data_IF_046712378331
#
_entry.id   IF_046712378331
#
_cell.length_a   1.000
_cell.length_b   1.000
_cell.length_c   1.000
_cell.angle_alpha   90.00
_cell.angle_beta   90.00
_cell.angle_gamma   90.00
#
_symmetry.space_group_name_H-M   'P 1'
#
loop_
_entity.id
_entity.type
_entity.pdbx_description
1 polymer ?
#
# COMPACT_ATOMS: atom_id res chain seq x y z
N UNK A 1 -13.98 -8.40 -27.69
CA UNK A 1 -14.20 -9.82 -27.75
C UNK A 1 -14.80 -9.51 -29.09
N UNK A 2 -14.73 -10.22 -30.69
CA UNK A 2 -15.24 -10.63 -31.37
C UNK A 2 -15.68 -11.50 -31.38
N UNK A 3 -17.04 -12.24 -30.49
CA UNK A 3 -17.37 -13.38 -30.77
C UNK A 3 -18.51 -13.59 -32.04
N UNK A 4 -17.80 -14.58 -33.08
CA UNK A 4 -18.70 -15.19 -34.37
C UNK A 4 -19.93 -14.73 -34.43
N UNK A 5 -19.94 -14.26 -36.00
CA UNK A 5 -21.27 -13.70 -36.25
C UNK A 5 -22.53 -14.25 -36.92
N UNK A 6 -22.96 -14.72 -35.64
CA UNK A 6 -24.59 -15.05 -35.86
C UNK A 6 -25.05 -13.96 -34.85
N UNK A 7 -26.04 -13.43 -35.51
CA UNK A 7 -27.03 -12.07 -35.04
C UNK A 7 -28.06 -13.12 -34.24
N UNK A 8 -28.00 -12.14 -32.58
CA UNK A 8 -29.00 -12.68 -31.79
C UNK A 8 -30.59 -12.66 -32.28
N UNK A 9 -31.35 -13.48 -32.02
CA UNK A 9 -32.61 -13.16 -32.40
C UNK A 9 -33.30 -12.62 -31.51
N UNK A 10 -34.50 -11.50 -31.89
CA UNK A 10 -35.26 -11.33 -30.58
C UNK A 10 -35.86 -12.04 -29.77
N UNK A 11 -36.09 -13.45 -30.06
CA UNK A 11 -36.80 -13.97 -29.03
C UNK A 11 -35.54 -15.11 -27.68
N UNK A 12 -34.48 -14.63 -28.38
CA UNK A 12 -33.84 -14.71 -26.99
C UNK A 12 -33.32 -13.59 -25.88
N UNK A 13 -34.29 -12.28 -26.78
CA UNK A 13 -33.82 -11.13 -25.79
C UNK A 13 -35.13 -10.44 -25.27
N UNK A 14 -36.33 -10.89 -25.75
CA UNK A 14 -37.19 -10.21 -25.52
C UNK A 14 -38.42 -10.88 -25.29
N UNK A 15 -38.33 -10.96 -23.33
CA UNK A 15 -39.94 -11.89 -22.98
C UNK A 15 -41.22 -11.05 -23.41
N UNK A 16 -42.12 -12.28 -23.63
CA UNK A 16 -43.42 -11.96 -24.47
C UNK A 16 -44.27 -11.11 -23.34
N UNK A 17 -45.24 -10.24 -24.00
CA UNK A 17 -45.79 -9.78 -22.71
C UNK A 17 -46.43 -10.57 -21.84
N UNK A 18 -46.46 -10.09 -20.61
CA UNK A 18 -47.12 -10.95 -19.27
C UNK A 18 -48.46 -10.47 -19.65
N UNK A 19 -49.46 -11.43 -20.24
CA UNK A 19 -50.97 -11.78 -20.05
C UNK A 19 -51.35 -10.97 -21.19
N UNK A 20 -52.56 -10.93 -21.98
CA UNK A 20 -53.21 -10.25 -23.20
C UNK A 20 -53.11 -9.16 -22.97
N UNK A 21 -52.13 -8.33 -24.37
CA UNK A 21 -52.32 -7.29 -24.50
C UNK A 21 -53.98 -6.40 -25.02
N UNK A 22 -54.01 -5.09 -24.65
CA UNK A 22 -55.49 -4.93 -25.22
C UNK A 22 -55.40 -4.48 -26.91
N UNK A 23 -56.76 -4.54 -27.22
CA UNK A 23 -57.03 -5.20 -28.64
C UNK A 23 -56.48 -4.19 -29.54
N UNK A 24 -56.07 -2.66 -29.19
CA UNK A 24 -55.15 -1.35 -29.77
C UNK A 24 -54.13 -1.58 -29.63
N UNK A 25 -53.59 -2.36 -28.94
CA UNK A 25 -51.59 -2.55 -28.15
C UNK A 25 -51.25 -3.46 -29.46
N UNK A 26 -52.26 -4.57 -29.21
CA UNK A 26 -51.67 -5.55 -30.23
C UNK A 26 -51.03 -5.57 -31.46
N UNK A 27 -51.84 -4.45 -32.18
CA UNK A 27 -51.65 -4.52 -33.89
C UNK A 27 -49.76 -3.02 -33.78
N UNK A 28 -49.86 -2.89 -32.60
CA UNK A 28 -48.49 -1.74 -32.67
C UNK A 28 -47.21 -2.70 -32.07
N UNK A 29 -47.54 -4.02 -31.27
CA UNK A 29 -46.71 -4.48 -30.75
C UNK A 29 -46.30 -5.46 -31.86
N UNK A 30 -47.09 -6.22 -32.54
CA UNK A 30 -46.76 -6.71 -33.90
C UNK A 30 -45.87 -6.07 -34.59
N UNK A 31 -46.28 -4.55 -34.98
CA UNK A 31 -45.45 -3.79 -35.79
C UNK A 31 -44.05 -3.79 -35.51
N UNK A 32 -43.76 -3.39 -33.75
CA UNK A 32 -42.57 -3.22 -33.40
C UNK A 32 -41.73 -4.53 -33.83
N UNK A 33 -42.21 -5.35 -33.16
CA UNK A 33 -41.41 -6.91 -33.02
C UNK A 33 -41.51 -7.41 -34.94
N UNK A 34 -41.97 -6.97 -35.94
CA UNK A 34 -41.71 -6.95 -37.03
C UNK A 34 -40.60 -5.48 -37.52
N UNK A 35 -40.67 -4.70 -36.96
CA UNK A 35 -39.17 -3.36 -37.10
C UNK A 35 -38.24 -3.90 -36.56
N UNK A 36 -38.14 -4.65 -34.88
CA UNK A 36 -36.73 -5.07 -34.25
C UNK A 36 -35.98 -6.16 -35.23
N UNK A 37 -36.64 -7.32 -35.81
CA UNK A 37 -36.29 -8.60 -36.46
C UNK A 37 -36.40 -7.65 -37.44
N UNK A 38 -36.64 -7.05 -38.45
CA UNK A 38 -36.05 -6.42 -39.66
C UNK A 38 -34.82 -5.42 -40.08
N UNK A 39 -34.97 -5.16 -38.97
CA UNK A 39 -33.27 -4.08 -38.99
C UNK A 39 -32.17 -4.90 -37.67
N UNK A 40 -31.04 -4.97 -38.26
CA UNK A 40 -29.96 -5.23 -37.17
C UNK A 40 -30.02 -4.32 -36.24
N UNK A 41 -29.23 -3.26 -36.57
CA UNK A 41 -29.74 -1.71 -35.36
C UNK A 41 -30.54 -2.17 -34.35
N UNK A 42 -31.44 -2.43 -34.60
CA UNK A 42 -32.74 -2.50 -33.56
C UNK A 42 -32.84 -3.89 -32.69
N UNK A 43 -32.64 -4.75 -33.47
CA UNK A 43 -32.18 -5.97 -32.90
C UNK A 43 -30.95 -5.89 -31.72
N UNK A 44 -29.74 -5.40 -32.38
CA UNK A 44 -28.67 -5.32 -31.22
C UNK A 44 -29.22 -4.56 -30.42
N UNK A 45 -29.67 -3.48 -29.83
CA UNK A 45 -30.14 -2.65 -28.94
C UNK A 45 -31.23 -3.41 -28.11
N UNK A 46 -31.80 -4.01 -28.57
CA UNK A 46 -33.09 -4.57 -27.77
C UNK A 46 -32.81 -6.03 -27.51
N UNK A 47 -31.54 -6.09 -27.29
CA UNK A 47 -31.16 -7.74 -26.64
C UNK A 47 -31.06 -6.98 -24.94
N UNK A 48 -31.25 -8.23 -23.95
CA UNK A 48 -31.13 -8.08 -22.48
C UNK A 48 -29.74 -7.60 -22.27
N UNK A 49 -28.61 -7.30 -23.03
CA UNK A 49 -27.43 -6.36 -22.26
C UNK A 49 -27.83 -5.10 -22.36
N UNK A 50 -28.74 -4.26 -23.37
CA UNK A 50 -28.80 -3.30 -23.44
C UNK A 50 -30.15 -3.05 -23.10
N UNK A 51 -31.18 -4.17 -23.00
CA UNK A 51 -32.80 -4.01 -22.07
C UNK A 51 -32.61 -4.47 -20.96
N UNK A 52 -32.04 -4.94 -20.50
CA UNK A 52 -32.32 -5.35 -19.33
C UNK A 52 -32.58 -4.10 -18.17
N UNK A 53 -33.74 -3.90 -17.62
CA UNK A 53 -34.59 -3.73 -16.67
C UNK A 53 -34.24 -4.72 -15.44
N UNK A 54 -33.16 -4.64 -15.05
CA UNK A 54 -32.65 -4.60 -13.18
C UNK A 54 -32.28 -3.88 -12.83
N UNK A 55 -32.10 -2.34 -13.10
CA UNK A 55 -31.10 -1.12 -12.13
C UNK A 55 -32.78 -0.76 -11.62
N UNK A 56 -32.50 -0.79 -10.11
CA UNK A 56 -33.63 0.42 -9.14
C UNK A 56 -34.80 -0.26 -9.50
N UNK A 57 -34.75 -1.37 -8.49
CA UNK A 57 -36.38 -2.01 -7.58
C UNK A 57 -36.41 -1.43 -6.23
N UNK A 58 -37.37 -1.58 -5.56
CA UNK A 58 -37.29 -1.08 -4.19
C UNK A 58 -36.52 -1.94 -3.16
N UNK A 59 -36.14 -3.18 -3.48
CA UNK A 59 -35.70 -3.86 -2.20
C UNK A 59 -33.93 -3.89 -2.74
N UNK A 60 -33.09 -2.86 -3.81
CA UNK A 60 -31.90 -3.12 -3.94
C UNK A 60 -31.28 -0.85 -3.77
N UNK A 61 -31.60 -0.80 -2.38
CA UNK A 61 -31.33 0.55 -2.13
C UNK A 61 -29.94 0.65 -1.88
N UNK A 62 -29.29 -0.53 -1.93
CA UNK A 62 -27.68 -0.72 -1.52
C UNK A 62 -26.95 -0.18 -2.79
N UNK A 63 -27.38 -0.09 -3.66
CA UNK A 63 -26.48 0.11 -5.22
C UNK A 63 -25.71 1.41 -5.41
N UNK A 64 -26.36 2.72 -4.96
CA UNK A 64 -25.75 3.70 -4.88
C UNK A 64 -24.82 3.70 -4.08
N UNK A 65 -24.85 4.06 -2.95
CA UNK A 65 -23.83 3.76 -2.01
C UNK A 65 -22.63 2.91 -2.39
N UNK A 66 -22.86 1.58 -2.74
CA UNK A 66 -22.15 0.64 -3.14
C UNK A 66 -21.41 1.35 -4.15
N UNK A 67 -21.99 1.62 -5.31
CA UNK A 67 -20.87 2.11 -6.57
C UNK A 67 -20.36 3.52 -6.10
N UNK A 68 -20.94 4.29 -4.89
CA UNK A 68 -19.87 5.67 -4.76
C UNK A 68 -18.74 4.78 -4.07
N UNK A 69 -18.87 4.46 -3.12
CA UNK A 69 -17.56 3.79 -2.43
C UNK A 69 -16.70 2.81 -3.19
N UNK A 70 -17.73 1.96 -4.62
CA UNK A 70 -16.53 1.33 -5.30
C UNK A 70 -15.88 2.30 -6.74
N UNK A 71 -16.06 3.43 -6.68
CA UNK A 71 -15.69 4.36 -7.56
C UNK A 71 -15.01 4.99 -6.69
N UNK A 72 -15.06 5.37 -5.70
CA UNK A 72 -14.31 6.06 -4.58
C UNK A 72 -12.73 5.04 -4.61
N UNK A 73 -12.97 4.25 -3.86
CA UNK A 73 -12.17 3.13 -3.74
C UNK A 73 -10.99 2.82 -5.13
N UNK A 74 -11.85 3.07 -5.95
CA UNK A 74 -11.23 2.87 -7.28
C UNK A 74 -10.28 3.99 -7.78
N UNK A 75 -10.67 5.28 -7.21
CA UNK A 75 -10.11 6.40 -7.33
C UNK A 75 -8.85 6.46 -6.55
N UNK A 76 -8.98 6.18 -5.83
CA UNK A 76 -8.13 6.33 -4.59
C UNK A 76 -7.25 5.62 -5.09
N UNK A 77 -7.27 3.95 -5.23
CA UNK A 77 -6.13 2.96 -5.92
C UNK A 77 -5.55 3.92 -6.85
N UNK A 78 -6.05 4.12 -7.85
CA UNK A 78 -5.58 4.77 -9.21
C UNK A 78 -4.71 6.29 -8.78
N UNK A 79 -5.00 6.77 -7.98
CA UNK A 79 -3.88 7.76 -6.81
C UNK A 79 -2.70 7.14 -6.60
N UNK A 80 -3.14 5.42 -5.62
CA UNK A 80 -2.00 5.42 -5.17
C UNK A 80 -1.16 4.70 -6.20
N UNK A 81 -1.70 4.41 -7.17
CA UNK A 81 -0.59 3.36 -8.54
C UNK A 81 0.25 4.92 -8.96
N UNK A 82 -0.41 6.05 -8.98
CA UNK A 82 0.36 6.75 -9.57
C UNK A 82 1.83 7.48 -8.77
N UNK A 83 1.00 7.93 -7.59
CA UNK A 83 2.08 7.69 -6.76
C UNK A 83 3.48 7.08 -6.33
N UNK A 84 2.36 5.67 -6.24
CA UNK A 84 3.92 4.83 -6.35
C UNK A 84 4.55 4.65 -7.47
N UNK A 85 4.38 4.72 -8.46
CA UNK A 85 5.20 4.67 -10.38
C UNK A 85 6.29 5.92 -9.96
N UNK A 86 5.22 6.74 -9.78
CA UNK A 86 6.53 8.99 -9.11
C UNK A 86 7.43 7.78 -8.04
N UNK A 87 6.95 7.03 -7.00
CA UNK A 87 8.01 6.94 -5.87
C UNK A 87 8.98 6.08 -6.46
N UNK A 88 8.59 5.18 -7.53
CA UNK A 88 9.47 4.07 -7.66
C UNK A 88 10.80 4.55 -8.65
N UNK A 89 10.12 5.91 -9.34
CA UNK A 89 11.48 5.97 -10.18
C UNK A 89 12.33 6.69 -10.05
N UNK A 90 12.28 7.11 -8.56
CA UNK A 90 13.46 7.97 -7.49
C UNK A 90 14.56 6.55 -7.12
N UNK A 91 15.51 7.16 -6.91
CA UNK A 91 16.30 6.22 -6.06
C UNK A 91 17.08 6.70 -4.36
N UNK A 92 16.25 7.83 -4.30
CA UNK A 92 16.40 8.48 -2.86
C UNK A 92 14.88 8.67 -2.43
N UNK A 93 15.64 9.37 -1.28
CA UNK A 93 13.76 9.54 -0.28
C UNK A 93 13.70 10.85 -0.23
N UNK A 94 12.26 10.83 -0.31
CA UNK A 94 11.21 12.11 -0.94
C UNK A 94 10.37 12.53 0.24
N UNK A 95 10.36 14.01 0.27
CA UNK A 95 8.64 14.51 1.24
C UNK A 95 7.36 14.68 0.44
N UNK A 96 6.53 14.45 1.15
CA UNK A 96 5.30 15.03 0.53
C UNK A 96 5.10 16.05 -0.59
N UNK A 97 5.96 17.07 -0.08
CA UNK A 97 6.03 18.35 -1.13
C UNK A 97 6.65 18.42 -2.31
N UNK A 98 7.66 16.97 -2.46
CA UNK A 98 8.73 16.72 -3.69
C UNK A 98 7.52 16.03 -4.67
N UNK A 99 6.48 15.22 -3.81
CA UNK A 99 5.45 14.69 -4.76
C UNK A 99 4.33 15.16 -5.19
N UNK A 100 4.10 16.05 -4.71
CA UNK A 100 2.80 17.31 -5.00
C UNK A 100 3.60 17.98 -5.95
N UNK A 101 4.59 18.48 -6.03
CA UNK A 101 5.11 19.19 -7.21
C UNK A 101 5.45 18.34 -8.25
N UNK A 102 5.73 17.31 -8.06
CA UNK A 102 6.41 16.18 -9.03
C UNK A 102 5.10 15.28 -9.93
N UNK A 103 3.81 15.46 -9.20
CA UNK A 103 2.58 15.05 -9.71
C UNK A 103 1.38 16.02 -10.13
N UNK A 104 1.66 17.27 -9.25
CA UNK A 104 1.02 18.68 -9.81
C UNK A 104 0.70 18.85 -11.75
N UNK A 105 1.57 18.87 -12.20
CA UNK A 105 1.36 18.80 -13.93
C UNK A 105 1.18 17.68 -14.70
N UNK A 106 0.38 16.31 -13.99
CA UNK A 106 -0.43 15.26 -14.47
C UNK A 106 -1.88 15.38 -14.43
N UNK A 107 -2.15 15.97 -16.14
CA UNK A 107 -3.83 16.35 -15.89
C UNK A 107 -4.42 14.77 -15.61
N UNK A 108 -4.02 13.52 -15.38
CA UNK A 108 -4.70 12.85 -15.21
C UNK A 108 -4.96 12.49 -13.64
N UNK A 109 -3.82 13.33 -13.39
CA UNK A 109 -4.02 13.30 -11.17
C UNK A 109 -4.78 14.41 -10.71
N UNK A 110 -4.84 15.66 -11.75
CA UNK A 110 -5.84 16.56 -11.70
C UNK A 110 -7.35 16.02 -11.78
N UNK A 111 -7.79 15.09 -12.89
CA UNK A 111 -8.65 14.54 -13.57
C UNK A 111 -9.48 13.93 -12.11
N UNK A 112 -8.60 12.91 -11.62
CA UNK A 112 -8.85 11.52 -10.72
C UNK A 112 -9.12 12.57 -9.61
N UNK A 113 -8.32 13.24 -9.06
CA UNK A 113 -8.41 14.30 -8.32
C UNK A 113 -9.40 15.12 -7.51
N UNK A 114 -10.19 15.91 -8.45
CA UNK A 114 -11.19 16.31 -8.27
C UNK A 114 -12.40 15.30 -8.72
N UNK A 115 -12.64 14.53 -9.32
CA UNK A 115 -13.59 13.74 -9.54
C UNK A 115 -13.46 12.80 -8.00
N UNK A 116 -12.41 12.45 -7.60
CA UNK A 116 -12.69 12.03 -5.84
C UNK A 116 -12.95 12.63 -4.55
N UNK A 117 -12.52 14.15 -4.91
CA UNK A 117 -13.32 15.16 -3.97
C UNK A 117 -14.89 15.78 -4.20
N UNK A 118 -15.14 15.78 -5.73
CA UNK A 118 -16.25 16.23 -6.37
C UNK A 118 -15.84 17.49 -6.25
N UNK A 119 -15.22 18.25 -6.19
CA UNK A 119 -15.11 19.67 -6.28
C UNK A 119 -13.64 20.20 -6.97
N UNK A 120 -13.38 21.11 -7.28
CA UNK A 120 -12.02 21.88 -8.04
C UNK A 120 -11.18 22.24 -7.59
N UNK A 121 -11.74 22.37 -6.30
CA UNK A 121 -10.26 23.60 -5.17
C UNK A 121 -10.00 22.31 -3.81
N UNK A 122 -9.64 20.89 -4.85
CA UNK A 122 -8.90 19.93 -3.78
C UNK A 122 -7.62 20.14 -3.47
N UNK A 123 -7.10 20.05 -2.59
CA UNK A 123 -5.29 19.62 -2.35
C UNK A 123 -4.56 18.55 -2.32
N UNK A 124 -3.86 18.48 -3.26
CA UNK A 124 -2.72 17.26 -3.98
C UNK A 124 -2.23 16.85 -2.58
N UNK A 125 -1.72 17.95 -1.64
CA UNK A 125 -1.01 17.77 -0.31
C UNK A 125 -1.85 16.63 0.70
N UNK A 126 -3.16 17.82 0.68
CA UNK A 126 -3.84 16.37 1.59
C UNK A 126 -4.38 15.07 1.25
N UNK A 127 -4.57 14.91 0.32
CA UNK A 127 -4.53 13.28 -0.50
C UNK A 127 -3.87 12.67 -0.99
N UNK A 128 -2.32 13.12 -1.02
CA UNK A 128 -0.84 12.30 -1.15
C UNK A 128 -0.45 12.05 0.18
N UNK A 129 -1.04 13.05 1.27
CA UNK A 129 -0.56 13.36 2.79
C UNK A 129 -1.66 12.04 3.29
N UNK A 130 -2.66 12.06 2.80
CA UNK A 130 -3.45 10.85 3.74
C UNK A 130 -3.19 9.53 2.90
N UNK A 131 -3.16 9.39 1.26
CA UNK A 131 -2.47 8.25 0.69
C UNK A 131 -0.91 7.88 1.79
N UNK A 132 -0.17 8.42 1.70
CA UNK A 132 0.94 8.34 2.29
C UNK A 132 0.81 7.98 4.04
N UNK A 133 0.21 8.61 4.62
CA UNK A 133 -0.39 7.96 6.49
C UNK A 133 -0.98 6.65 6.06
N UNK A 134 -1.59 5.99 5.45
CA UNK A 134 -2.00 4.68 5.66
C UNK A 134 -1.27 3.56 4.51
N UNK A 135 -0.18 3.97 3.31
CA UNK A 135 0.03 3.13 2.77
C UNK A 135 1.51 3.00 3.13
N UNK A 136 2.36 3.63 4.07
CA UNK A 136 3.47 3.51 4.65
C UNK A 136 3.63 2.85 6.04
N UNK A 137 4.70 2.21 5.89
CA UNK A 137 5.15 1.69 7.52
C UNK A 137 6.83 2.36 7.50
N UNK A 138 7.03 2.22 8.95
CA UNK A 138 8.08 2.70 9.35
C UNK A 138 9.23 1.94 8.99
N UNK A 139 10.39 2.20 8.68
CA UNK A 139 11.36 1.75 7.81
C UNK A 139 12.31 0.88 9.07
N UNK A 140 12.18 1.63 9.94
CA UNK A 140 12.63 0.61 11.90
C UNK A 140 11.90 0.13 12.47
N UNK A 141 11.83 -1.44 12.65
CA UNK A 141 11.47 -2.11 13.35
C UNK A 141 10.60 -1.68 14.82
N UNK A 142 11.56 -0.96 15.58
CA UNK A 142 11.40 -0.26 16.64
C UNK A 142 9.96 0.61 16.42
N UNK A 143 9.73 1.56 15.45
CA UNK A 143 8.75 2.39 15.39
C UNK A 143 7.31 1.28 14.12
N UNK A 144 7.53 0.22 14.33
CA UNK A 144 6.49 -0.60 13.72
C UNK A 144 6.34 -1.20 14.87
N UNK A 145 6.51 -2.66 15.26
CA UNK A 145 6.46 -3.17 17.00
C UNK A 145 6.36 -2.73 18.36
N UNK A 146 5.58 -3.40 18.87
CA UNK A 146 5.48 -3.15 20.35
C UNK A 146 6.62 -4.36 20.69
N UNK A 147 7.09 -4.21 22.23
CA UNK A 147 7.67 -5.06 22.97
C UNK A 147 7.65 -6.79 22.48
N UNK A 148 6.02 -6.46 22.72
CA UNK A 148 6.19 -8.03 22.50
C UNK A 148 5.94 -8.80 20.83
N UNK A 149 5.57 -7.53 20.08
CA UNK A 149 6.25 -7.69 18.37
C UNK A 149 7.19 -7.83 17.94
N UNK A 150 8.56 -7.11 18.97
CA UNK A 150 9.57 -7.34 18.60
C UNK A 150 10.41 -8.66 19.20
N UNK A 151 10.10 -9.22 19.99
CA UNK A 151 10.09 -10.71 20.63
C UNK A 151 9.96 -11.65 19.51
N UNK A 152 8.55 -11.46 19.14
CA UNK A 152 8.21 -12.39 17.61
C UNK A 152 9.53 -11.89 16.42
N UNK A 153 9.46 -11.03 16.03
CA UNK A 153 10.80 -9.92 14.93
C UNK A 153 11.36 -11.02 15.52
N UNK A 154 12.04 -10.90 16.34
CA UNK A 154 13.41 -11.90 16.38
C UNK A 154 13.72 -13.44 15.94
N UNK A 155 12.07 -14.04 16.66
CA UNK A 155 11.72 -15.32 16.84
C UNK A 155 11.55 -15.55 15.38
N UNK A 156 11.24 -15.04 14.29
CA UNK A 156 11.32 -14.92 12.67
C UNK A 156 12.57 -14.72 12.07
N UNK A 157 13.62 -13.32 12.34
CA UNK A 157 14.71 -13.85 11.76
C UNK A 157 16.26 -14.80 12.78
N UNK A 158 15.37 -15.24 13.51
CA UNK A 158 16.42 -16.18 13.74
C UNK A 158 15.62 -17.79 13.23
N UNK A 159 14.70 -17.72 12.71
CA UNK A 159 13.72 -18.95 11.74
C UNK A 159 14.34 -18.89 10.18
N UNK A 160 14.49 -17.44 9.69
CA UNK A 160 15.03 -17.43 8.64
C UNK A 160 16.63 -17.42 8.39
N UNK A 161 17.02 -17.09 9.38
CA UNK A 161 18.46 -17.50 9.79
C UNK A 161 18.90 -18.79 9.08
N UNK A 162 18.10 -19.78 10.31
CA UNK A 162 18.09 -20.91 10.37
C UNK A 162 17.81 -21.70 8.87
N UNK A 163 16.35 -21.13 8.19
CA UNK A 163 16.41 -21.46 6.41
C UNK A 163 17.53 -21.03 6.02
N UNK A 164 18.19 -20.08 5.59
CA UNK A 164 19.30 -19.53 5.42
C UNK A 164 20.70 -19.99 5.22
N UNK A 165 20.46 -20.72 6.59
CA UNK A 165 22.22 -22.11 6.40
C UNK A 165 21.64 -23.41 5.79
N UNK A 166 20.38 -23.21 6.05
CA UNK A 166 19.91 -24.54 5.30
C UNK A 166 19.72 -24.72 3.82
N UNK A 167 19.40 -23.82 3.31
CA UNK A 167 19.64 -23.50 1.80
C UNK A 167 21.08 -23.16 1.25
N UNK A 168 22.02 -22.87 2.21
CA UNK A 168 23.51 -23.19 1.82
C UNK A 168 23.77 -24.58 2.04
N UNK A 169 23.28 -25.23 2.23
CA UNK A 169 23.43 -26.48 2.31
C UNK A 169 23.87 -27.35 3.92
N UNK A 170 23.71 -26.29 4.82
CA UNK A 170 23.85 -26.94 6.22
C UNK A 170 22.83 -27.94 6.96
N UNK A 171 23.14 -28.41 7.45
CA UNK A 171 22.41 -29.40 8.03
C UNK A 171 21.81 -28.90 9.77
N UNK A 172 21.11 -28.37 9.70
CA UNK A 172 20.38 -26.92 10.53
C UNK A 172 19.43 -28.27 11.79
N UNK A 173 18.93 -29.08 11.63
CA UNK A 173 18.09 -29.66 12.09
C UNK A 173 16.56 -28.84 12.04
N UNK A 174 15.69 -29.15 12.76
CA UNK A 174 14.16 -28.89 12.66
C UNK A 174 14.13 -27.69 12.96
N UNK A 175 13.62 -27.11 12.05
CA UNK A 175 13.33 -25.56 11.84
C UNK A 175 12.24 -25.21 12.82
N UNK A 176 12.18 -24.53 13.79
CA UNK A 176 10.85 -24.08 14.53
C UNK A 176 10.05 -23.04 13.93
N UNK A 177 8.49 -23.63 13.90
CA UNK A 177 6.89 -22.71 13.25
C UNK A 177 7.50 -21.36 14.42
N UNK A 178 7.57 -20.28 13.28
CA UNK A 178 7.28 -18.93 14.21
C UNK A 178 6.34 -17.94 14.94
N UNK A 179 5.84 -17.55 15.67
CA UNK A 179 4.75 -17.19 16.09
C UNK A 179 4.37 -16.24 15.17
N UNK A 180 2.39 -16.48 15.04
CA UNK A 180 2.10 -15.84 14.32
C UNK A 180 1.63 -14.14 14.75
N UNK A 181 1.65 -13.10 13.99
CA UNK A 181 1.66 -11.91 15.12
C UNK A 181 0.13 -11.72 15.30
N UNK A 182 -0.14 -10.60 16.14
CA UNK A 182 -1.51 -10.16 16.44
C UNK A 182 -2.00 -8.64 16.87
N UNK A 183 -3.27 -8.60 16.48
CA UNK A 183 -3.76 -6.98 17.33
C UNK A 183 -4.74 -7.32 18.03
N UNK A 184 -4.55 -7.73 19.30
CA UNK A 184 -4.74 -7.74 20.40
C UNK A 184 -6.42 -8.36 20.39
N UNK A 185 -6.79 -9.35 19.44
CA UNK A 185 -8.10 -9.83 19.13
C UNK A 185 -8.23 -11.24 20.50
N UNK A 186 -9.23 -11.22 20.92
CA UNK A 186 -9.52 -12.64 22.11
C UNK A 186 -8.22 -13.03 23.09
N UNK A 187 -7.71 -11.85 23.65
CA UNK A 187 -6.72 -12.11 24.55
C UNK A 187 -5.01 -12.17 23.93
N UNK A 188 -5.11 -12.58 22.99
CA UNK A 188 -3.98 -12.21 22.06
C UNK A 188 -3.33 -10.64 22.20
N UNK A 189 -2.13 -11.06 22.18
CA UNK A 189 -0.91 -9.45 21.99
C UNK A 189 -1.76 -8.54 21.51
N UNK A 190 -0.30 -7.57 21.37
CA UNK A 190 -0.55 -5.92 20.67
C UNK A 190 0.53 -6.32 19.67
N UNK A 191 0.73 -6.62 18.50
CA UNK A 191 2.33 -6.76 18.53
C UNK A 191 2.84 -5.30 17.53
N UNK A 192 2.15 -4.76 17.00
CA UNK A 192 1.88 -3.71 15.98
C UNK A 192 1.43 -2.06 16.66
N UNK A 193 2.57 -1.19 16.90
CA UNK A 193 2.48 -0.04 17.21
C UNK A 193 1.08 0.61 16.90
N UNK A 194 0.81 0.38 15.54
CA UNK A 194 -0.61 0.85 14.94
C UNK A 194 -1.21 0.26 14.01
N UNK A 195 -2.73 0.04 14.15
CA UNK A 195 -3.67 -1.05 13.22
C UNK A 195 -3.49 -0.67 11.95
N UNK A 196 -3.01 0.29 11.52
CA UNK A 196 -2.76 0.72 9.78
C UNK A 196 -1.23 -0.21 9.64
N UNK A 197 -0.27 -0.49 10.37
CA UNK A 197 0.65 -1.31 10.10
C UNK A 197 0.37 -2.79 10.09
N UNK A 198 -0.31 -2.98 11.21
CA UNK A 198 -1.21 -4.83 10.88
C UNK A 198 -2.37 -4.85 10.03
N UNK A 199 -2.73 -3.79 9.74
CA UNK A 199 -3.84 -4.04 8.34
C UNK A 199 -2.94 -4.14 6.81
N UNK A 200 -1.34 -3.60 6.88
CA UNK A 200 -0.60 -3.89 5.20
C UNK A 200 0.41 -5.04 6.04
N UNK A 201 0.12 -5.71 6.76
CA UNK A 201 1.15 -7.04 7.13
C UNK A 201 0.60 -7.80 7.31
N UNK A 202 -0.17 -8.04 8.46
CA UNK A 202 -1.04 -9.50 9.15
C UNK A 202 -0.72 -10.08 9.27
N UNK A 203 -0.97 -11.52 9.93
CA UNK A 203 -0.31 -11.99 11.06
C UNK A 203 1.07 -12.77 10.37
N UNK A 204 1.41 -12.91 9.12
CA UNK A 204 2.88 -13.12 8.84
C UNK A 204 3.82 -12.13 8.47
N UNK A 205 3.10 -10.85 8.95
CA UNK A 205 4.04 -10.23 8.92
C UNK A 205 4.78 -9.95 7.22
N UNK A 206 4.51 -9.90 6.58
CA UNK A 206 4.06 -9.61 4.86
C UNK A 206 3.75 -8.37 3.89
N UNK A 207 5.05 -8.02 4.17
CA UNK A 207 5.11 -6.73 3.45
C UNK A 207 3.98 -6.01 2.22
N UNK A 208 3.54 -5.46 2.77
CA UNK A 208 1.82 -5.12 1.47
C UNK A 208 1.97 -3.06 1.36
N UNK A 209 2.40 -2.53 1.77
CA UNK A 209 2.47 -1.03 1.98
C UNK A 209 3.65 -0.63 0.75
N UNK A 210 3.23 0.20 0.07
CA UNK A 210 3.51 1.00 -1.23
C UNK A 210 4.99 1.92 -0.80
N UNK A 211 4.88 2.05 0.48
CA UNK A 211 6.20 3.51 0.68
C UNK A 211 6.60 3.21 2.29
N UNK A 212 7.93 3.75 2.60
CA UNK A 212 8.60 3.49 3.39
C UNK A 212 8.63 5.04 4.17
N UNK A 213 8.37 5.14 5.58
CA UNK A 213 8.73 5.94 5.75
C UNK A 213 10.31 6.45 6.95
N UNK A 214 11.20 7.01 6.70
CA UNK A 214 12.25 6.86 7.13
C UNK A 214 12.25 8.23 8.75
N UNK A 215 12.19 7.32 9.84
CA UNK A 215 11.40 7.68 11.66
C UNK A 215 12.50 7.73 11.85
N UNK A 216 13.79 7.45 11.74
CA UNK A 216 14.97 7.20 12.23
C UNK A 216 15.70 8.60 12.18
N UNK A 217 15.38 9.82 10.76
CA UNK A 217 15.95 10.93 10.75
C UNK A 217 15.51 12.05 11.76
N UNK A 218 16.68 12.46 12.73
CA UNK A 218 16.06 13.51 14.18
C UNK A 218 15.75 14.82 13.42
N UNK A 219 15.29 15.29 14.17
CA UNK A 219 14.69 16.79 14.19
C UNK A 219 13.32 16.81 13.53
N UNK A 220 12.80 18.38 13.48
CA UNK A 220 11.01 18.79 13.13
C UNK A 220 11.73 18.98 11.35
N UNK A 221 12.14 18.37 10.67
CA UNK A 221 12.44 18.42 9.24
C UNK A 221 11.05 17.50 8.73
N UNK A 222 10.80 18.17 7.42
CA UNK A 222 9.75 17.27 6.73
C UNK A 222 9.86 15.39 6.29
N UNK A 223 8.97 15.23 7.05
CA UNK A 223 8.86 13.47 6.99
C UNK A 223 9.43 12.89 5.64
N UNK A 224 10.77 12.17 5.79
CA UNK A 224 11.14 11.58 4.59
C UNK A 224 10.33 9.73 4.46
N UNK A 225 9.92 9.49 2.92
CA UNK A 225 9.42 8.59 2.63
C UNK A 225 10.32 8.13 1.19
N UNK A 226 10.29 6.79 1.52
CA UNK A 226 11.27 5.89 0.16
C UNK A 226 9.81 4.74 -0.71
N UNK A 227 10.54 4.63 -1.40
CA UNK A 227 9.13 3.67 -2.12
C UNK A 227 9.90 2.17 -1.27
N UNK A 228 8.79 1.07 -1.15
CA UNK A 228 8.60 0.22 -0.17
C UNK A 228 9.69 -1.19 -1.24
N UNK A 229 9.32 -1.00 -2.80
CA UNK A 229 9.75 -1.93 -3.36
C UNK A 229 11.41 -1.88 -3.91
N UNK A 230 12.18 -0.67 -3.13
CA UNK A 230 13.46 -1.08 -3.28
C UNK A 230 13.80 -2.21 -3.25
N UNK A 231 14.92 -2.62 -3.90
CA UNK A 231 15.86 -3.45 -3.57
C UNK A 231 16.83 -3.52 -2.01
N UNK A 232 17.30 -4.20 -1.41
CA UNK A 232 17.70 -4.26 -0.41
C UNK A 232 19.39 -3.33 -0.73
N UNK A 233 19.74 -3.50 -1.46
CA UNK A 233 21.12 -2.57 -1.84
C UNK A 233 20.76 -1.01 -2.02
N UNK A 234 19.80 -1.12 -2.52
CA UNK A 234 19.27 0.20 -3.00
C UNK A 234 18.65 1.08 -2.15
N UNK A 235 17.91 0.30 -0.85
CA UNK A 235 17.42 0.77 0.64
C UNK A 235 18.94 1.10 1.47
N UNK A 236 19.50 0.05 1.46
CA UNK A 236 21.34 0.36 2.01
C UNK A 236 21.69 1.81 1.99
N UNK A 237 21.70 1.71 0.45
CA UNK A 237 22.52 2.94 0.02
C UNK A 237 21.23 4.18 0.24
N UNK A 238 20.10 4.41 0.02
CA UNK A 238 19.51 5.57 0.66
C UNK A 238 19.52 5.84 1.81
N UNK A 239 20.07 4.62 2.59
CA UNK A 239 19.84 5.04 4.21
C UNK A 239 21.54 5.70 4.84
N UNK A 240 22.12 5.18 4.24
CA UNK A 240 24.26 5.46 3.48
C UNK A 240 24.03 7.03 3.55
N UNK A 241 23.61 7.69 2.36
CA UNK A 241 23.02 8.57 2.05
C UNK A 241 22.26 9.85 2.97
N UNK A 242 21.27 9.12 3.44
CA UNK A 242 20.88 9.83 4.32
C UNK A 242 21.81 10.44 5.90
N UNK A 243 22.55 9.22 6.54
CA UNK A 243 23.69 9.36 7.53
C UNK A 243 24.21 10.16 7.01
N UNK A 244 25.61 10.13 5.88
CA UNK A 244 26.05 11.25 5.33
C UNK A 244 25.94 12.26 5.30
N UNK A 245 24.45 12.62 4.62
CA UNK A 245 23.68 14.25 4.65
C UNK A 245 23.83 14.70 6.26
N UNK A 246 23.53 13.78 7.20
CA UNK A 246 23.14 14.19 8.60
C UNK A 246 24.70 14.20 9.39
N UNK A 247 25.69 13.33 9.25
CA UNK A 247 26.91 13.73 9.03
C UNK A 247 28.01 14.71 8.85
N UNK A 248 27.29 15.49 7.45
CA UNK A 248 27.76 16.96 6.94
C UNK A 248 27.19 18.20 7.90
N UNK A 249 26.29 18.08 8.19
CA UNK A 249 24.90 18.90 9.00
C UNK A 249 25.04 18.92 10.68
N UNK A 250 25.97 18.10 11.01
CA UNK A 250 26.78 18.25 12.28
C UNK A 250 26.11 17.43 13.23
N UNK A 251 25.16 16.19 12.90
CA UNK A 251 24.31 15.77 13.92
C UNK A 251 25.37 14.52 14.34
N UNK A 252 25.04 14.15 15.81
CA UNK A 252 25.93 13.57 16.47
C UNK A 252 25.86 11.69 16.05
N UNK A 253 26.85 10.89 16.37
CA UNK A 253 26.49 9.93 15.60
C UNK A 253 24.90 8.78 16.61
N UNK A 254 24.96 9.43 17.95
CA UNK A 254 24.01 8.97 18.94
C UNK A 254 21.93 9.34 18.02
N UNK A 255 22.21 10.28 17.24
CA UNK A 255 21.12 10.73 16.81
C UNK A 255 20.76 9.90 15.69
N UNK A 256 22.17 9.35 14.45
CA UNK A 256 22.17 8.71 13.80
C UNK A 256 22.20 7.13 13.85
N UNK A 257 22.07 6.96 14.83
CA UNK A 257 22.61 5.05 15.29
C UNK A 257 21.69 4.58 14.70
N UNK A 258 20.16 4.81 14.46
CA UNK A 258 18.73 4.09 13.85
C UNK A 258 18.88 4.08 12.41
N UNK A 259 19.66 4.79 11.61
CA UNK A 259 19.83 4.40 10.40
C UNK A 259 20.77 3.77 10.27
N UNK A 260 22.19 4.08 10.84
CA UNK A 260 22.92 2.72 10.81
C UNK A 260 22.45 1.27 11.43
N UNK A 261 21.67 1.55 12.18
CA UNK A 261 20.93 -0.04 12.87
C UNK A 261 20.28 -0.63 11.56
N UNK A 262 19.18 0.21 10.86
CA UNK A 262 18.74 -0.32 9.45
C UNK A 262 19.45 -0.91 8.61
N UNK A 263 20.75 -0.29 8.18
CA UNK A 263 21.51 0.01 7.15
C UNK A 263 22.05 -1.91 7.37
N UNK A 264 22.69 -1.86 9.02
CA UNK A 264 22.85 -3.18 8.98
C UNK A 264 22.46 -4.62 8.88
N UNK A 265 20.97 -4.49 9.21
CA UNK A 265 20.02 -5.37 9.28
C UNK A 265 19.47 -5.47 7.89
N UNK A 266 20.06 -4.84 7.02
CA UNK A 266 19.83 -5.38 5.53
C UNK A 266 20.90 -6.14 4.98
N UNK A 267 22.17 -6.00 5.40
CA UNK A 267 23.37 -6.55 5.04
C UNK A 267 23.04 -8.01 4.07
N UNK A 268 22.35 -9.01 5.61
CA UNK A 268 22.08 -10.49 4.93
C UNK A 268 21.50 -10.40 3.99
N UNK A 269 19.97 -9.45 3.73
CA UNK A 269 19.35 -9.25 1.97
C UNK A 269 20.02 -9.15 1.38
N UNK A 270 21.08 -7.77 0.75
CA UNK A 270 21.87 -7.79 0.00
C UNK A 270 22.85 -8.61 0.18
N UNK A 271 23.50 -9.44 0.92
CA UNK A 271 23.98 -10.68 0.72
C UNK A 271 23.48 -12.03 -0.45
N UNK A 272 22.55 -11.82 0.13
CA UNK A 272 21.56 -12.98 -0.53
C UNK A 272 21.32 -12.61 -2.28
N UNK A 273 21.58 -11.23 -2.59
CA UNK A 273 21.46 -10.94 -4.07
C UNK A 273 22.49 -10.98 -4.50
N UNK A 274 23.14 -9.84 -3.62
CA UNK A 274 25.17 -9.60 -4.46
C UNK A 274 25.86 -9.63 -2.80
N UNK A 275 26.95 -11.06 -2.38
CA UNK A 275 27.54 -10.87 -1.86
C UNK A 275 28.58 -10.22 -2.10
N UNK A 276 29.74 -9.50 -3.14
CA UNK A 276 30.26 -8.45 -3.39
C UNK A 276 29.56 -7.37 -2.73
N UNK A 277 28.66 -6.98 -3.03
CA UNK A 277 28.30 -5.54 -2.48
C UNK A 277 27.81 -5.27 -1.42
N UNK A 278 27.41 -6.60 -1.01
CA UNK A 278 27.10 -6.95 0.71
C UNK A 278 28.79 -6.16 1.37
N UNK A 279 30.15 -7.20 1.10
CA UNK A 279 30.60 -6.70 1.41
C UNK A 279 31.97 -5.08 1.22
N UNK A 280 31.71 -4.79 0.34
CA UNK A 280 31.50 -3.58 0.47
C UNK A 280 30.84 -2.47 1.00
N UNK A 281 30.08 -3.01 1.15
CA UNK A 281 28.72 -1.87 2.22
C UNK A 281 28.91 -2.15 3.57
N UNK A 282 29.33 -3.36 3.80
CA UNK A 282 29.50 -3.53 4.86
C UNK A 282 31.24 -2.84 5.92
N UNK A 283 32.17 -3.08 4.51
CA UNK A 283 33.29 -1.84 4.68
C UNK A 283 33.17 -0.76 4.69
N UNK A 284 32.39 0.15 4.49
CA UNK A 284 32.05 1.25 4.55
C UNK A 284 31.49 1.71 5.73
N UNK A 285 30.30 0.85 6.15
CA UNK A 285 29.35 0.84 7.47
C UNK A 285 30.80 1.02 8.79
N UNK A 286 31.90 0.26 8.21
CA UNK A 286 32.36 0.27 9.38
C UNK A 286 32.17 -0.73 10.51
N UNK A 287 32.87 -1.48 11.41
CA UNK A 287 33.09 -1.75 12.70
C UNK A 287 32.61 -1.03 13.77
N UNK A 288 33.20 0.08 13.57
CA UNK A 288 32.93 0.81 14.91
C UNK A 288 31.79 2.08 15.04
N UNK A 289 30.72 1.80 13.59
CA UNK A 289 29.60 2.42 13.61
C UNK A 289 28.31 0.84 13.63
N UNK A 290 28.92 -0.39 14.01
CA UNK A 290 28.07 -1.26 14.38
C UNK A 290 26.94 -1.35 15.50
N UNK A 291 25.69 -0.98 15.65
CA UNK A 291 24.73 -0.76 17.03
C UNK A 291 24.25 -1.88 17.54
N UNK A 292 25.05 -3.08 17.44
CA UNK A 292 24.71 -4.14 18.17
C UNK A 292 26.12 -4.43 18.86
N UNK A 293 27.53 -3.54 18.50
CA UNK A 293 28.09 -3.51 18.74
C UNK A 293 28.38 -2.65 19.98
N UNK A 294 27.47 -1.85 20.59
CA UNK A 294 27.09 -0.30 21.28
C UNK A 294 25.53 -0.54 21.57
N UNK A 295 24.93 -1.48 22.41
CA UNK A 295 23.57 -1.76 22.37
C UNK A 295 23.42 -0.45 23.25
N UNK A 296 23.89 0.01 24.15
CA UNK A 296 23.63 1.58 24.50
C UNK A 296 23.79 2.38 23.90
N UNK A 297 23.91 2.57 22.71
CA UNK A 297 23.70 3.55 21.73
C UNK A 297 22.29 3.73 21.07
N UNK A 298 22.12 2.11 20.82
CA UNK A 298 20.93 2.21 20.28
C UNK A 298 19.49 2.12 21.43
N UNK A 299 19.94 2.06 23.03
CA UNK A 299 19.00 1.95 23.15
C UNK A 299 18.68 3.44 23.75
N UNK A 300 19.61 4.07 23.84
CA UNK A 300 19.56 5.86 24.42
C UNK A 300 18.92 6.55 22.51
N UNK A 301 19.34 6.00 21.57
CA UNK A 301 18.59 6.19 20.55
C UNK A 301 16.78 5.80 20.47
N UNK A 302 16.47 4.52 20.89
CA UNK A 302 15.33 4.60 21.32
C UNK A 302 14.24 5.46 22.24
N UNK A 303 15.46 5.95 23.33
CA UNK A 303 14.30 6.23 24.14
C UNK A 303 14.16 7.96 23.79
N UNK A 304 15.22 8.51 22.89
CA UNK A 304 15.28 10.02 22.46
C UNK A 304 14.19 10.17 21.20
N UNK A 305 13.85 8.66 20.42
CA UNK A 305 13.13 8.39 19.03
C UNK A 305 11.63 7.68 19.92
N UNK A 306 10.74 8.57 20.05
CA UNK A 306 9.81 8.07 20.29
C UNK A 306 8.92 7.20 19.24
N UNK A 307 8.28 6.03 19.24
CA UNK A 307 7.54 5.66 17.92
C UNK A 307 6.21 6.78 18.03
N UNK A 308 6.24 7.05 16.25
CA UNK A 308 5.08 8.01 15.57
C UNK A 308 3.74 7.69 15.93
N UNK A 309 3.07 8.49 17.38
CA UNK A 309 1.78 8.65 17.53
C UNK A 309 1.51 7.82 19.01
N UNK A 310 2.75 7.46 19.84
CA UNK A 310 2.81 7.76 21.16
C UNK A 310 2.50 8.74 22.12
N UNK A 311 2.47 9.71 21.29
CA UNK A 311 2.19 11.37 22.50
C UNK A 311 0.96 11.11 23.28
N UNK A 312 1.05 10.87 24.42
CA UNK A 312 -0.23 11.57 25.27
C UNK A 312 -0.94 12.38 25.05
N UNK A 313 -1.94 12.04 24.34
CA UNK A 313 -2.74 13.02 24.19
C UNK A 313 -3.82 13.86 25.38
N UNK A 314 -2.81 15.15 24.84
CA UNK A 314 -3.23 16.31 25.62
C UNK A 314 -4.77 16.19 26.16
N UNK A 315 -4.85 15.73 27.15
CA UNK A 315 -6.21 15.65 27.64
C UNK A 315 -6.82 17.09 27.28
N UNK A 316 -7.40 17.53 26.49
CA UNK A 316 -8.68 18.54 26.07
C UNK A 316 -9.03 18.86 27.87
N UNK A 317 -8.79 19.53 28.66
CA UNK A 317 -9.52 20.20 29.76
C UNK A 317 -10.92 20.82 29.15
N UNK A 318 -12.12 20.51 29.37
CA UNK A 318 -13.21 20.44 29.56
C UNK A 318 -13.50 21.56 30.44
#
# INVERSE_FOLDING_TARGET
MRASGEALTVGAGEAPPVGRLPEWAEPLWQRRVAAINGSEALTLIETSVFKRAWRDTEQNIAEPRHREETNTAQLERWLADAAEAWAKARPSPFTLDSMVAGLQADERVQRVAAALTGREDYSLAELFGTLLAVDSVPNHPHHVYTEAGLTKRKAWEDVWALQRREDAGEKVGTIPVPPEYSQGSRGKSTDFLRNEYWKLRGSLDVPKERFITFTEVPGDGPTLYGWAGWTPTARLKALLALDERLEDAGHPLNDRVGLLDAAWRLLPDVAREDAAAAARLKAELGPGRRPGARPELLAAWQANHPPPGTGRGKKRAR
#
